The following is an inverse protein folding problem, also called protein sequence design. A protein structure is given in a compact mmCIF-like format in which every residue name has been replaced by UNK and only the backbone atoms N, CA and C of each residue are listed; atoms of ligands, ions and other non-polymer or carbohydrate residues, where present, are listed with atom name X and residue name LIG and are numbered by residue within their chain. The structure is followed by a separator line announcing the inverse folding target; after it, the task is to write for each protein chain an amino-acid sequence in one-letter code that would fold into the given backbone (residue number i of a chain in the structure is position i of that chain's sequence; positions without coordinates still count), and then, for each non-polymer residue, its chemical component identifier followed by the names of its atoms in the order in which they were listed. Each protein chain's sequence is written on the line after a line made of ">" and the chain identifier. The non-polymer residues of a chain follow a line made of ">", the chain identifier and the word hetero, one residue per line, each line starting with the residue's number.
data_IF_056810480439
#
_entry.id   IF_056810480439
#
_cell.length_a   1.000
_cell.length_b   1.000
_cell.length_c   1.000
_cell.angle_alpha   90.00
_cell.angle_beta   90.00
_cell.angle_gamma   90.00
#
_symmetry.space_group_name_H-M   'P 1'
#
loop_
_entity.id
_entity.type
_entity.pdbx_description
1 polymer ?
#
# COMPACT_ATOMS: atom_id res chain seq x y z
N UNK A 1 30.57 15.29 30.15
CA UNK A 1 29.48 14.80 29.16
C UNK A 1 29.69 14.49 27.86
N UNK A 2 28.50 13.42 27.69
CA UNK A 2 27.87 12.96 26.59
C UNK A 2 27.52 13.83 25.70
N UNK A 3 28.24 14.10 24.68
CA UNK A 3 27.24 14.68 23.13
C UNK A 3 26.05 13.74 23.27
N UNK A 4 25.01 14.30 23.85
CA UNK A 4 23.41 14.06 23.22
C UNK A 4 23.17 13.99 21.71
N UNK A 5 23.58 13.12 21.21
CA UNK A 5 23.04 13.32 19.74
C UNK A 5 21.36 13.91 19.48
N UNK A 6 21.30 15.06 19.52
CA UNK A 6 20.06 15.39 18.99
C UNK A 6 18.87 14.48 18.52
N UNK A 7 18.07 13.75 18.63
CA UNK A 7 16.93 12.72 18.26
C UNK A 7 16.69 13.13 16.50
N UNK A 8 16.67 12.72 15.66
CA UNK A 8 16.76 12.89 14.27
C UNK A 8 15.52 12.68 13.91
N UNK A 9 14.67 13.12 13.38
CA UNK A 9 13.58 13.26 13.09
C UNK A 9 13.35 12.13 11.83
N UNK A 10 12.83 11.28 12.10
CA UNK A 10 12.30 10.20 11.18
C UNK A 10 11.63 10.30 10.09
N UNK A 11 10.47 10.99 10.65
CA UNK A 11 9.22 10.98 9.92
C UNK A 11 8.67 12.34 9.58
N UNK A 12 8.12 12.62 8.73
CA UNK A 12 7.50 13.99 7.83
C UNK A 12 5.94 14.03 7.56
N UNK A 13 5.50 15.08 7.93
CA UNK A 13 3.98 15.09 7.98
C UNK A 13 3.70 14.87 6.33
N UNK A 14 4.43 15.53 5.49
CA UNK A 14 3.72 15.28 3.73
C UNK A 14 4.91 14.29 3.53
N UNK A 15 4.92 13.94 2.12
CA UNK A 15 5.52 12.95 1.56
C UNK A 15 6.81 13.92 0.49
N UNK A 16 7.90 13.49 0.36
CA UNK A 16 9.31 14.85 0.28
C UNK A 16 9.62 13.72 -1.18
N UNK A 17 9.41 14.20 -2.72
CA UNK A 17 10.39 14.22 -3.51
C UNK A 17 11.27 14.54 -4.07
N UNK A 18 12.17 14.36 -5.17
CA UNK A 18 13.16 15.14 -6.20
C UNK A 18 12.98 14.36 -7.37
N UNK A 19 12.57 15.62 -8.38
CA UNK A 19 12.73 15.00 -9.81
C UNK A 19 14.54 15.12 -9.97
N UNK A 20 14.48 14.16 -10.49
CA UNK A 20 15.61 13.19 -11.11
C UNK A 20 16.09 13.94 -12.63
N UNK A 21 16.82 15.11 -12.70
CA UNK A 21 17.44 15.87 -13.85
C UNK A 21 18.75 15.46 -14.16
N UNK A 22 18.94 14.76 -15.40
CA UNK A 22 20.07 14.59 -15.84
C UNK A 22 21.08 15.92 -16.19
N UNK A 23 22.46 15.89 -15.72
CA UNK A 23 23.55 16.51 -15.55
C UNK A 23 23.26 17.28 -16.75
N UNK A 24 23.06 16.91 -18.47
CA UNK A 24 23.22 17.47 -19.46
C UNK A 24 22.31 18.50 -19.68
N UNK A 25 21.14 18.16 -18.85
CA UNK A 25 19.35 18.71 -19.34
C UNK A 25 19.90 19.93 -18.00
N UNK A 26 20.39 20.14 -16.94
CA UNK A 26 20.44 20.83 -15.60
C UNK A 26 20.86 22.07 -16.13
N UNK A 27 21.61 22.33 -17.57
CA UNK A 27 21.86 23.95 -18.24
C UNK A 27 20.63 24.85 -19.09
N UNK A 28 19.67 23.57 -19.87
CA UNK A 28 18.56 23.75 -20.33
C UNK A 28 17.51 24.45 -19.60
N UNK A 29 17.35 23.54 -18.65
CA UNK A 29 16.41 23.81 -17.21
C UNK A 29 16.40 25.06 -16.39
N UNK A 30 17.42 26.27 -16.31
CA UNK A 30 17.61 26.69 -15.49
C UNK A 30 16.95 28.13 -15.63
N UNK A 31 16.14 28.13 -15.04
CA UNK A 31 14.77 28.93 -14.64
C UNK A 31 13.73 28.45 -15.02
N UNK A 32 13.27 27.52 -15.50
CA UNK A 32 12.22 26.87 -16.13
C UNK A 32 11.34 26.36 -14.33
N UNK A 33 10.62 26.76 -13.74
CA UNK A 33 9.56 26.47 -12.97
C UNK A 33 9.25 24.87 -13.20
N UNK A 34 9.33 23.89 -12.76
CA UNK A 34 9.05 22.79 -12.75
C UNK A 34 8.01 22.15 -11.91
N UNK A 35 7.03 21.32 -12.37
CA UNK A 35 5.75 21.07 -11.97
C UNK A 35 5.61 19.82 -11.99
N UNK A 36 5.13 19.20 -10.75
CA UNK A 36 4.20 17.99 -10.24
C UNK A 36 3.31 18.10 -10.55
N UNK A 37 2.60 17.18 -11.56
CA UNK A 37 0.25 17.16 -11.30
C UNK A 37 0.40 15.88 -10.64
N UNK A 38 -0.36 15.61 -9.69
CA UNK A 38 -0.96 14.66 -8.85
C UNK A 38 -1.86 14.65 -9.08
N UNK A 39 -2.29 13.84 -8.89
CA UNK A 39 -4.14 13.01 -9.64
C UNK A 39 -4.37 11.51 -9.08
N UNK A 40 -5.68 11.50 -8.47
CA UNK A 40 -6.26 10.07 -8.61
C UNK A 40 -7.47 9.80 -9.23
N UNK A 41 -7.18 9.19 -10.69
CA UNK A 41 -8.03 9.36 -11.54
C UNK A 41 -9.91 7.70 -10.91
N UNK A 42 -9.23 7.23 -9.69
CA UNK A 42 -10.14 6.17 -9.46
C UNK A 42 -11.29 6.86 -9.15
N UNK A 43 -10.94 8.10 -7.74
CA UNK A 43 -11.81 8.87 -7.10
C UNK A 43 -12.24 10.44 -8.14
N UNK A 44 -11.42 10.69 -8.33
CA UNK A 44 -11.95 12.73 -9.40
C UNK A 44 -11.27 12.34 -10.41
N UNK A 45 -11.36 13.24 -10.83
CA UNK A 45 -10.64 13.78 -12.35
C UNK A 45 -10.01 15.05 -12.14
N UNK A 46 -9.75 15.46 -10.81
CA UNK A 46 -9.05 16.63 -10.41
C UNK A 46 -7.75 16.32 -10.49
N UNK A 47 -6.68 17.52 -10.62
CA UNK A 47 -5.47 17.80 -11.01
C UNK A 47 -4.69 18.65 -10.15
N UNK A 48 -3.58 17.96 -9.44
CA UNK A 48 -3.48 19.41 -7.96
C UNK A 48 -1.56 19.60 -8.86
N UNK A 49 -1.15 21.09 -9.22
CA UNK A 49 0.23 21.17 -10.02
C UNK A 49 0.88 21.28 -8.46
N UNK A 50 2.20 21.13 -7.87
CA UNK A 50 2.57 20.98 -7.02
C UNK A 50 3.98 21.54 -7.58
N UNK A 51 4.38 22.82 -7.24
CA UNK A 51 5.79 23.32 -7.43
C UNK A 51 7.02 22.85 -7.09
N UNK A 52 8.03 22.50 -7.88
CA UNK A 52 9.04 22.45 -7.35
C UNK A 52 10.64 23.08 -7.26
N UNK A 53 11.30 23.41 -6.49
CA UNK A 53 12.45 24.19 -6.49
C UNK A 53 13.26 24.27 -7.31
N UNK A 54 14.42 24.62 -7.22
CA UNK A 54 15.29 25.28 -8.07
C UNK A 54 15.99 23.84 -8.32
N UNK A 55 16.23 22.89 -7.23
CA UNK A 55 17.18 21.91 -7.05
C UNK A 55 16.40 20.17 -7.91
N UNK A 56 15.25 20.56 -7.73
CA UNK A 56 13.67 19.65 -8.20
C UNK A 56 13.15 19.30 -7.09
N UNK A 57 13.65 19.82 -5.84
CA UNK A 57 12.87 19.04 -4.73
C UNK A 57 11.50 19.62 -4.57
N UNK A 58 10.40 18.83 -3.93
CA UNK A 58 9.22 19.13 -3.64
C UNK A 58 8.41 18.23 -2.34
N UNK A 59 7.21 18.95 -1.42
CA UNK A 59 6.70 18.22 -1.00
C UNK A 59 5.30 18.09 -1.22
N UNK A 60 4.48 17.52 -1.32
CA UNK A 60 3.25 17.00 -1.16
C UNK A 60 2.87 17.36 0.08
N UNK A 61 1.73 17.95 0.03
CA UNK A 61 0.98 18.45 1.58
C UNK A 61 0.18 17.07 1.87
N UNK A 62 -0.52 16.93 3.24
CA UNK A 62 -1.05 16.00 3.82
C UNK A 62 -2.24 16.30 3.36
N UNK A 63 -3.54 17.12 3.16
CA UNK A 63 -4.42 17.50 2.64
C UNK A 63 -4.68 16.34 1.22
N UNK A 64 -3.35 16.49 0.57
CA UNK A 64 -3.96 15.61 -1.15
C UNK A 64 -4.01 14.19 -0.82
N UNK A 65 -3.22 13.98 -0.08
CA UNK A 65 -3.64 12.51 0.79
C UNK A 65 -5.10 12.26 1.42
N UNK A 66 -5.57 13.09 2.05
CA UNK A 66 -6.46 13.42 2.99
C UNK A 66 -7.88 12.78 1.81
N UNK A 67 -7.64 13.73 0.65
CA UNK A 67 -8.21 14.23 -0.63
C UNK A 67 -8.53 12.00 -1.13
N UNK A 68 -7.67 12.11 -1.14
CA UNK A 68 -7.85 10.60 -2.29
C UNK A 68 -7.70 9.65 -1.05
N UNK A 69 -7.96 9.35 0.27
CA UNK A 69 -8.01 8.35 0.71
C UNK A 69 -8.75 7.43 0.37
N UNK A 70 -7.92 5.87 0.25
CA UNK A 70 -8.17 4.51 0.12
C UNK A 70 -7.93 4.15 -1.36
N UNK A 71 -7.00 5.36 -1.89
CA UNK A 71 -6.40 4.64 -3.22
C UNK A 71 -4.85 5.02 -3.71
N UNK A 72 -4.50 5.32 -4.47
CA UNK A 72 -3.17 5.98 -4.59
C UNK A 72 -3.49 7.36 -5.88
N UNK A 73 -2.11 7.96 -5.20
CA UNK A 73 -1.90 9.24 -5.80
C UNK A 73 -0.89 9.20 -6.95
N UNK A 74 -1.20 9.42 -7.75
CA UNK A 74 -0.07 9.20 -9.38
C UNK A 74 0.43 10.20 -9.39
N UNK A 75 1.67 10.61 -9.72
CA UNK A 75 2.28 11.91 -10.02
C UNK A 75 3.05 11.34 -11.27
N UNK A 76 3.20 13.05 -11.94
CA UNK A 76 3.43 13.16 -12.80
C UNK A 76 4.65 14.29 -13.31
N UNK A 77 5.86 13.96 -13.79
CA UNK A 77 6.81 15.93 -13.90
C UNK A 77 6.09 16.22 -14.62
N UNK A 78 5.38 17.80 -14.82
CA UNK A 78 5.31 18.07 -16.37
C UNK A 78 6.59 18.99 -16.39
N UNK A 79 6.89 18.54 -17.51
CA UNK A 79 8.56 19.39 -18.36
C UNK A 79 7.85 20.22 -19.95
N UNK A 80 8.15 20.87 -20.25
CA UNK A 80 8.29 21.81 -21.32
C UNK A 80 9.33 20.96 -22.83
N UNK A 81 10.43 20.08 -21.70
CA UNK A 81 11.22 19.97 -22.40
C UNK A 81 11.51 18.26 -22.14
N UNK A 82 11.07 17.35 -22.76
CA UNK A 82 10.76 15.92 -22.98
C UNK A 82 10.50 14.88 -22.03
N UNK A 83 9.35 14.16 -21.98
CA UNK A 83 9.03 13.32 -21.54
C UNK A 83 10.10 11.69 -20.98
N UNK A 84 10.39 11.75 -19.77
CA UNK A 84 11.47 11.16 -19.22
C UNK A 84 12.22 11.39 -18.39
N UNK A 85 11.58 12.46 -17.50
CA UNK A 85 12.82 12.77 -15.88
C UNK A 85 11.89 11.89 -15.15
N UNK A 86 12.51 11.11 -14.74
CA UNK A 86 12.13 9.99 -13.16
C UNK A 86 11.98 10.86 -12.21
N UNK A 87 10.98 10.67 -11.21
CA UNK A 87 10.77 11.02 -10.00
C UNK A 87 11.33 10.26 -9.13
N UNK A 88 11.74 10.71 -8.21
CA UNK A 88 12.40 9.82 -6.39
C UNK A 88 11.36 10.51 -5.66
N UNK A 89 10.77 9.08 -5.24
CA UNK A 89 9.92 9.57 -4.00
C UNK A 89 10.18 9.02 -2.67
N UNK A 90 10.32 9.79 -1.57
CA UNK A 90 10.92 8.93 -0.34
C UNK A 90 9.37 8.26 0.61
N UNK A 91 9.91 7.24 0.54
CA UNK A 91 8.60 6.21 1.04
C UNK A 91 8.98 6.64 2.59
N UNK A 92 7.91 6.77 3.63
CA UNK A 92 7.80 7.39 5.36
C UNK A 92 8.20 5.72 5.79
N UNK A 93 7.23 4.63 4.83
CA UNK A 93 7.52 3.47 5.54
C UNK A 93 8.80 2.82 5.37
N UNK A 94 9.48 2.73 4.49
CA UNK A 94 11.17 2.38 4.16
C UNK A 94 11.79 2.83 5.28
N UNK A 95 11.75 3.89 5.33
CA UNK A 95 12.64 4.49 6.61
C UNK A 95 12.39 4.02 7.93
N UNK A 96 10.46 3.77 8.67
CA UNK A 96 10.49 3.86 9.60
C UNK A 96 11.22 2.19 9.93
N UNK A 97 10.86 1.31 8.63
CA UNK A 97 11.21 -0.04 8.78
C UNK A 97 12.80 -0.37 9.00
N UNK A 98 13.75 0.16 7.98
CA UNK A 98 15.18 0.73 8.37
C UNK A 98 15.09 1.04 9.54
N UNK A 99 14.72 2.03 10.22
CA UNK A 99 14.82 2.23 11.68
C UNK A 99 14.23 1.29 12.51
N UNK A 100 13.34 0.68 12.30
CA UNK A 100 13.10 -0.21 13.34
C UNK A 100 13.92 -1.61 13.35
N UNK A 101 14.72 -2.01 12.09
CA UNK A 101 14.96 -2.95 12.05
C UNK A 101 16.70 -3.28 12.40
N UNK A 102 17.16 -2.28 13.00
CA UNK A 102 18.44 -1.51 13.90
C UNK A 102 17.93 -1.33 15.60
N UNK A 103 16.86 -1.50 15.64
CA UNK A 103 16.22 -1.21 17.08
C UNK A 103 15.56 -2.76 17.44
N UNK A 104 16.47 -3.07 18.80
CA UNK A 104 15.72 -4.67 19.46
C UNK A 104 14.26 -4.09 19.61
N UNK A 105 13.27 -4.84 19.35
CA UNK A 105 12.29 -4.21 20.04
C UNK A 105 11.56 -5.45 20.68
N UNK A 106 12.14 -5.64 21.86
CA UNK A 106 11.58 -6.87 22.20
C UNK A 106 10.15 -6.36 23.42
N UNK A 107 9.37 -6.97 22.30
CA UNK A 107 7.63 -7.44 22.44
C UNK A 107 7.51 -8.20 23.93
N UNK A 108 6.75 -8.16 25.03
CA UNK A 108 6.87 -9.57 26.24
C UNK A 108 5.77 -10.50 25.49
N UNK A 109 6.52 -11.13 24.59
CA UNK A 109 6.10 -12.55 23.77
C UNK A 109 6.23 -13.58 24.88
N UNK A 110 4.65 -13.70 25.62
CA UNK A 110 4.83 -14.72 26.56
C UNK A 110 5.67 -15.92 26.08
N UNK A 111 6.29 -17.20 26.11
CA UNK A 111 6.76 -18.07 25.72
C UNK A 111 5.89 -18.79 24.75
N UNK A 112 6.04 -19.23 23.94
CA UNK A 112 5.11 -20.38 23.31
C UNK A 112 5.90 -21.43 23.64
N UNK A 113 5.07 -22.25 24.89
CA UNK A 113 5.03 -23.32 25.28
C UNK A 113 4.98 -24.33 24.32
N UNK A 114 5.92 -25.15 24.19
CA UNK A 114 5.90 -26.14 23.27
C UNK A 114 4.67 -27.47 24.11
N UNK A 115 3.85 -27.49 25.28
CA UNK A 115 3.06 -28.03 25.29
C UNK A 115 2.62 -27.95 24.25
N UNK A 116 1.71 -29.42 24.11
CA UNK A 116 0.23 -29.28 23.71
C UNK A 116 -0.93 -28.33 24.83
N UNK A 117 -0.69 -27.47 24.49
CA UNK A 117 -1.48 -26.56 24.80
C UNK A 117 -3.16 -27.33 24.00
N UNK A 118 -3.65 -28.10 24.59
CA UNK A 118 -5.42 -27.94 23.87
C UNK A 118 -5.84 -26.43 23.62
N UNK A 119 -5.87 -26.10 22.87
CA UNK A 119 -6.13 -25.12 22.65
C UNK A 119 -7.64 -24.90 23.03
N UNK A 120 -8.27 -24.49 23.95
CA UNK A 120 -9.99 -24.64 24.59
C UNK A 120 -10.17 -24.97 23.18
N UNK A 121 -10.99 -26.26 23.08
CA UNK A 121 -11.64 -25.81 21.90
C UNK A 121 -13.04 -25.32 21.95
N UNK A 122 -12.36 -23.67 21.40
CA UNK A 122 -13.94 -22.81 21.75
C UNK A 122 -14.92 -23.99 20.95
N UNK A 123 -15.97 -23.90 21.40
CA UNK A 123 -16.96 -24.87 21.34
C UNK A 123 -17.70 -24.36 19.46
N UNK A 124 -17.52 -25.07 19.40
CA UNK A 124 -17.27 -25.21 17.30
C UNK A 124 -18.99 -24.04 17.25
N UNK A 125 -18.74 -23.42 16.48
CA UNK A 125 -20.17 -22.46 16.17
C UNK A 125 -20.95 -22.99 15.92
N UNK A 126 -22.12 -23.51 16.74
CA UNK A 126 -23.36 -24.00 16.50
C UNK A 126 -24.30 -23.21 17.05
N UNK A 127 -24.05 -22.45 17.90
CA UNK A 127 -24.50 -21.22 18.88
C UNK A 127 -24.38 -20.02 18.80
N UNK A 128 -24.27 -19.45 17.41
CA UNK A 128 -23.89 -18.00 16.98
C UNK A 128 -22.92 -17.10 18.06
N UNK A 129 -21.97 -17.50 18.27
CA UNK A 129 -20.44 -16.84 18.85
C UNK A 129 -20.05 -15.57 17.81
N UNK A 130 -20.20 -14.83 18.75
CA UNK A 130 -18.55 -13.94 17.67
C UNK A 130 -16.97 -13.78 17.99
N UNK A 131 -17.13 -14.61 16.96
CA UNK A 131 -15.51 -15.10 16.76
C UNK A 131 -15.06 -13.96 15.81
N UNK A 132 -14.00 -12.91 16.40
CA UNK A 132 -12.99 -12.05 15.61
C UNK A 132 -11.41 -12.63 15.25
N UNK A 133 -11.03 -13.09 14.32
CA UNK A 133 -9.85 -13.86 13.77
C UNK A 133 -9.11 -12.73 14.05
N UNK A 134 -7.50 -12.73 14.65
CA UNK A 134 -6.61 -11.87 14.34
C UNK A 134 -6.36 -11.03 12.84
N UNK A 135 -6.24 -9.68 12.97
CA UNK A 135 -6.06 -8.84 11.74
C UNK A 135 -4.85 -9.09 10.65
N UNK A 136 -4.21 -10.54 10.28
CA UNK A 136 -2.90 -10.88 10.33
C UNK A 136 -3.06 -9.96 8.37
N UNK A 137 -2.42 -9.44 8.48
CA UNK A 137 -1.90 -8.10 7.35
C UNK A 137 -1.23 -8.84 6.51
N UNK A 138 -1.60 -10.24 5.40
CA UNK A 138 -1.07 -10.43 4.21
C UNK A 138 -0.84 -10.04 3.07
N UNK A 139 0.69 -9.65 3.32
CA UNK A 139 1.30 -9.27 1.86
C UNK A 139 0.90 -10.19 0.52
N UNK A 140 0.00 -10.09 -0.10
CA UNK A 140 -0.28 -10.88 -1.45
C UNK A 140 1.01 -10.70 -2.31
N UNK A 141 1.76 -11.41 -2.72
CA UNK A 141 3.00 -11.67 -3.14
C UNK A 141 2.94 -11.22 -4.77
N UNK A 142 1.56 -11.47 -5.55
CA UNK A 142 1.27 -11.27 -6.56
C UNK A 142 0.67 -10.24 -7.09
N UNK A 143 1.65 -9.40 -8.27
CA UNK A 143 1.71 -8.35 -8.85
C UNK A 143 0.76 -8.30 -9.58
N UNK A 144 -1.10 -8.26 -9.21
CA UNK A 144 -2.37 -8.31 -9.68
C UNK A 144 -1.97 -6.95 -9.93
N UNK A 145 -2.22 -6.61 -11.17
CA UNK A 145 -2.94 -4.92 -11.98
C UNK A 145 -3.80 -4.42 -11.22
N UNK A 146 -3.72 -3.48 -10.24
CA UNK A 146 -4.56 -3.50 -9.67
C UNK A 146 -5.68 -1.68 -9.72
N UNK A 147 -6.72 -2.12 -10.30
CA UNK A 147 -7.43 -0.82 -10.59
C UNK A 147 -7.78 -0.23 -11.76
N UNK A 148 -8.98 0.39 -12.52
CA UNK A 148 -9.18 0.56 -13.98
C UNK A 148 -7.78 1.22 -14.20
N UNK A 149 -7.28 2.16 -13.98
CA UNK A 149 -6.62 3.44 -14.40
C UNK A 149 -5.06 2.33 -15.24
N UNK A 150 -4.77 1.55 -14.10
CA UNK A 150 -3.66 0.57 -14.84
C UNK A 150 -4.12 -0.78 -15.75
N UNK A 151 -5.01 -0.83 -15.50
CA UNK A 151 -5.77 -1.76 -16.96
C UNK A 151 -5.88 -1.10 -17.72
N UNK A 152 -6.30 -0.06 -18.13
CA UNK A 152 -5.99 1.00 -19.03
C UNK A 152 -5.02 1.44 -19.50
N UNK A 153 -4.19 1.48 -18.74
CA UNK A 153 -2.45 1.70 -19.30
C UNK A 153 -1.84 0.49 -19.66
N UNK A 154 -1.92 -0.33 -19.25
CA UNK A 154 -2.28 -1.76 -19.65
C UNK A 154 -2.44 -2.20 -21.11
N UNK A 155 -3.73 -1.74 -21.15
CA UNK A 155 -4.16 -2.05 -22.52
C UNK A 155 -3.59 -0.99 -23.58
N UNK A 156 -3.34 0.16 -23.56
CA UNK A 156 -2.23 1.28 -23.89
C UNK A 156 -1.39 0.76 -24.30
N UNK A 157 -0.47 0.80 -23.54
CA UNK A 157 1.01 -0.09 -23.21
C UNK A 157 1.39 -1.36 -24.00
N UNK A 158 1.02 -2.06 -23.79
CA UNK A 158 1.39 -3.70 -24.12
C UNK A 158 0.90 -3.85 -25.53
N UNK A 159 0.15 -3.00 -26.77
CA UNK A 159 0.53 -3.06 -27.98
C UNK A 159 2.02 -2.75 -28.45
N UNK A 160 2.60 -1.64 -27.27
CA UNK A 160 3.59 -0.69 -28.09
C UNK A 160 5.06 -1.32 -27.18
N UNK A 161 4.80 -2.48 -25.78
CA UNK A 161 6.19 -3.41 -25.45
C UNK A 161 5.86 -4.81 -25.73
N UNK A 162 4.80 -5.18 -26.27
CA UNK A 162 4.53 -6.74 -26.09
C UNK A 162 4.57 -7.19 -28.27
N UNK A 163 4.58 -8.24 -28.11
CA UNK A 163 3.56 -8.89 -29.22
C UNK A 163 2.71 -8.15 -29.54
N UNK A 164 1.94 -7.93 -30.96
CA UNK A 164 1.04 -7.57 -31.97
C UNK A 164 0.73 -8.23 -32.71
N UNK A 165 -0.58 -8.21 -33.09
CA UNK A 165 -1.03 -9.11 -34.43
C UNK A 165 -1.97 -8.12 -35.44
N UNK A 166 -1.25 -7.72 -36.38
CA UNK A 166 -1.98 -6.33 -37.00
C UNK A 166 -3.37 -7.57 -38.08
N UNK A 167 -4.28 -6.51 -38.69
CA UNK A 167 -5.35 -7.09 -38.97
C UNK A 167 -5.11 -8.09 -40.36
N UNK A 168 -3.97 -8.48 -40.68
CA UNK A 168 -4.11 -9.43 -41.94
C UNK A 168 -3.13 -10.92 -40.73
N UNK A 169 -3.35 -10.81 -39.63
CA UNK A 169 -3.20 -12.26 -38.94
C UNK A 169 -1.42 -12.29 -38.54
N UNK A 170 -0.85 -11.06 -39.10
CA UNK A 170 0.80 -11.27 -38.76
C UNK A 170 1.13 -10.43 -37.46
N UNK A 171 1.53 -11.70 -36.53
CA UNK A 171 2.80 -11.20 -35.39
C UNK A 171 3.57 -10.20 -35.71
N UNK A 172 3.90 -9.66 -35.20
CA UNK A 172 4.62 -8.02 -35.07
C UNK A 172 4.88 -7.36 -36.75
N UNK A 173 4.05 -7.45 -37.53
CA UNK A 173 3.74 -6.97 -39.03
C UNK A 173 4.73 -5.53 -39.37
N UNK A 174 5.71 -5.81 -40.25
CA UNK A 174 6.40 -4.60 -40.03
C UNK A 174 6.04 -3.40 -41.02
N UNK A 175 5.38 -3.60 -42.13
CA UNK A 175 4.15 -2.61 -42.56
C UNK A 175 3.18 -2.24 -41.83
N UNK A 176 2.35 -2.70 -40.57
CA UNK A 176 1.50 -2.09 -40.21
C UNK A 176 1.46 -1.81 -38.93
N UNK A 177 3.03 -1.31 -38.39
CA UNK A 177 3.09 -0.98 -36.76
C UNK A 177 2.35 0.08 -36.16
N UNK A 178 1.55 -0.33 -35.16
CA UNK A 178 0.69 0.79 -33.92
C UNK A 178 -0.68 1.04 -35.30
N UNK A 179 -1.00 0.23 -36.07
CA UNK A 179 -2.44 0.83 -36.76
C UNK A 179 -3.64 0.56 -35.76
N UNK A 180 -4.58 0.84 -35.71
CA UNK A 180 -6.29 0.89 -34.69
C UNK A 180 -6.88 -0.48 -34.66
N UNK A 181 -6.65 -1.17 -36.19
CA UNK A 181 -7.05 -2.70 -35.79
C UNK A 181 -6.28 -3.59 -35.59
N UNK A 182 -4.88 -3.07 -34.90
CA UNK A 182 -3.83 -4.10 -34.08
C UNK A 182 -4.28 -4.50 -32.76
N UNK A 183 -4.11 -5.90 -32.39
CA UNK A 183 -4.76 -6.62 -31.00
C UNK A 183 -3.55 -7.09 -30.36
N UNK A 184 -3.57 -7.30 -29.35
CA UNK A 184 -2.64 -8.57 -28.55
C UNK A 184 -3.11 -9.74 -29.06
N UNK A 185 -1.97 -10.99 -29.52
CA UNK A 185 -1.99 -12.54 -29.35
C UNK A 185 -2.69 -12.89 -27.96
N UNK A 186 -3.25 -13.79 -28.32
CA UNK A 186 -3.89 -14.60 -27.39
C UNK A 186 -3.37 -15.89 -27.33
N UNK A 187 -3.39 -16.52 -26.00
CA UNK A 187 -2.77 -17.86 -26.19
C UNK A 187 -3.88 -18.49 -26.44
N UNK A 188 -3.19 -19.89 -27.90
CA UNK A 188 -4.10 -20.43 -28.76
C UNK A 188 -4.38 -19.80 -29.97
N UNK A 189 -4.05 -18.81 -30.22
CA UNK A 189 -5.06 -18.24 -31.28
C UNK A 189 -3.69 -18.33 -32.42
N UNK A 190 -4.03 -18.29 -33.64
CA UNK A 190 -3.67 -18.70 -35.48
C UNK A 190 -3.18 -17.65 -35.64
N UNK A 191 -1.67 -17.30 -35.51
CA UNK A 191 -0.67 -16.14 -36.14
C UNK A 191 0.15 -16.31 -37.22
N UNK A 192 0.12 -15.59 -38.09
CA UNK A 192 0.88 -15.38 -38.96
C UNK A 192 2.61 -14.94 -38.68
N UNK A 193 3.68 -15.74 -38.82
CA UNK A 193 4.99 -15.61 -38.83
C UNK A 193 5.44 -15.43 -39.84
N UNK A 194 6.58 -14.55 -40.18
CA UNK A 194 6.98 -14.13 -41.59
C UNK A 194 9.10 -14.77 -41.23
N UNK A 195 9.21 -15.87 -41.85
CA UNK A 195 10.84 -15.94 -41.24
C UNK A 195 11.54 -15.01 -41.80
N UNK A 196 12.80 -14.98 -41.68
CA UNK A 196 13.89 -14.44 -42.46
C UNK A 196 13.96 -14.31 -43.74
N UNK A 197 14.12 -15.84 -43.85
CA UNK A 197 14.25 -15.81 -44.84
C UNK A 197 12.97 -15.87 -46.54
N UNK A 198 11.90 -15.13 -45.68
CA UNK A 198 10.59 -14.66 -46.38
C UNK A 198 9.53 -15.74 -46.62
N UNK A 199 9.90 -17.03 -46.05
CA UNK A 199 8.53 -18.31 -45.97
C UNK A 199 7.71 -17.55 -44.77
N UNK A 200 6.37 -17.55 -44.88
CA UNK A 200 5.37 -17.58 -43.95
C UNK A 200 4.73 -19.18 -43.39
N UNK A 201 4.39 -19.21 -41.83
CA UNK A 201 3.74 -20.18 -41.50
C UNK A 201 2.91 -19.60 -40.53
N UNK A 202 1.73 -20.29 -40.34
CA UNK A 202 0.88 -20.70 -39.19
C UNK A 202 1.75 -21.62 -37.96
N UNK A 203 1.34 -20.07 -37.05
CA UNK A 203 2.08 -21.06 -35.39
C UNK A 203 0.99 -20.45 -34.55
N UNK A 204 0.42 -21.42 -33.70
CA UNK A 204 -0.32 -21.88 -32.22
C UNK A 204 0.64 -20.46 -31.54
N UNK A 205 -0.15 -19.41 -30.79
CA UNK A 205 1.11 -18.59 -30.14
C UNK A 205 0.58 -19.01 -29.12
N UNK A 206 2.27 -19.93 -28.82
CA UNK A 206 1.97 -20.59 -27.21
C UNK A 206 2.23 -20.18 -25.77
N UNK A 207 2.54 -18.68 -25.83
CA UNK A 207 2.56 -17.86 -24.97
C UNK A 207 1.32 -17.50 -24.21
N UNK A 208 0.65 -17.33 -22.64
CA UNK A 208 0.34 -16.07 -22.22
C UNK A 208 0.62 -15.36 -21.84
N UNK A 209 0.01 -13.82 -22.83
CA UNK A 209 0.73 -12.52 -22.63
C UNK A 209 1.26 -12.31 -21.44
N UNK A 210 3.01 -11.96 -21.10
CA UNK A 210 3.12 -11.39 -20.03
C UNK A 210 2.08 -10.17 -19.60
N UNK A 211 1.39 -9.80 -18.67
CA UNK A 211 0.90 -8.77 -18.44
C UNK A 211 2.03 -7.61 -17.69
N UNK A 212 2.11 -6.81 -18.16
CA UNK A 212 3.17 -5.58 -18.44
C UNK A 212 3.09 -5.59 -16.55
N UNK A 213 4.12 -5.59 -15.99
CA UNK A 213 3.86 -5.14 -14.47
C UNK A 213 3.82 -4.08 -14.25
N UNK A 214 3.05 -3.67 -12.90
CA UNK A 214 2.65 -2.54 -12.18
C UNK A 214 4.01 -1.22 -12.99
N UNK A 215 4.88 -1.61 -12.46
CA UNK A 215 6.30 -1.06 -12.30
C UNK A 215 6.40 -0.81 -13.98
N UNK A 216 6.24 -1.85 -14.91
CA UNK A 216 6.66 -1.41 -16.18
C UNK A 216 5.95 -0.36 -17.01
N UNK A 217 4.57 -0.30 -16.21
CA UNK A 217 3.66 0.67 -16.70
C UNK A 217 3.61 1.95 -16.32
N UNK A 218 4.07 1.86 -14.81
CA UNK A 218 4.34 3.41 -14.68
C UNK A 218 5.23 3.95 -15.37
N UNK A 219 6.71 3.10 -15.38
CA UNK A 219 7.80 3.42 -15.84
C UNK A 219 7.60 4.07 -17.48
N UNK A 220 6.44 3.38 -18.05
CA UNK A 220 6.46 4.04 -19.68
C UNK A 220 5.50 4.99 -19.49
N UNK A 221 4.43 5.29 -18.60
CA UNK A 221 4.12 6.38 -18.86
C UNK A 221 4.47 7.84 -18.28
N UNK A 222 5.78 7.47 -17.51
CA UNK A 222 6.80 8.23 -16.81
C UNK A 222 5.65 8.81 -15.48
N UNK A 223 5.13 7.46 -15.32
CA UNK A 223 4.28 7.96 -13.74
C UNK A 223 5.07 7.10 -12.66
N UNK A 224 5.01 7.90 -11.21
CA UNK A 224 5.05 7.68 -9.98
C UNK A 224 3.72 7.17 -9.19
N UNK A 225 3.60 6.37 -7.91
CA UNK A 225 2.72 6.04 -7.31
C UNK A 225 3.00 6.11 -6.15
N UNK A 226 2.19 6.60 -5.09
CA UNK A 226 2.21 6.30 -3.78
C UNK A 226 0.54 6.18 -3.32
N UNK A 227 0.78 5.39 -2.26
CA UNK A 227 -0.48 5.16 -1.70
C UNK A 227 -1.06 6.45 -0.81
N UNK A 228 -2.01 6.99 -0.85
CA UNK A 228 -3.08 7.91 0.00
C UNK A 228 -3.26 6.94 1.26
N UNK A 229 -3.89 7.56 2.03
CA UNK A 229 -4.15 7.57 3.66
C UNK A 229 -5.44 6.17 3.40
N UNK A 230 -5.30 5.35 4.88
CA UNK A 230 -5.97 4.55 4.17
C UNK A 230 -7.61 4.61 4.69
N UNK A 231 -8.78 3.94 3.84
CA UNK A 231 -9.69 4.38 4.03
C UNK A 231 -10.37 4.16 5.79
N UNK A 232 -10.68 4.87 5.94
CA UNK A 232 -11.96 4.52 7.92
C UNK A 232 -12.16 2.99 7.72
N UNK A 233 -11.63 2.39 8.57
CA UNK A 233 -11.70 1.46 9.40
C UNK A 233 -12.37 0.85 10.53
N UNK A 234 -13.86 1.06 10.83
CA UNK A 234 -14.35 0.87 12.08
C UNK A 234 -13.57 -0.32 12.33
N UNK A 235 -13.11 -0.89 13.80
CA UNK A 235 -12.98 -2.06 14.34
C UNK A 235 -14.18 -2.45 15.00
N UNK A 236 -14.87 -3.41 15.18
CA UNK A 236 -15.80 -4.01 15.85
C UNK A 236 -15.80 -4.00 17.54
N UNK A 237 -16.48 -3.12 17.95
CA UNK A 237 -16.35 -2.98 19.73
C UNK A 237 -18.04 -3.04 20.10
N UNK A 238 -17.96 -4.08 20.86
CA UNK A 238 -18.69 -4.33 21.42
C UNK A 238 -19.54 -3.39 22.70
N UNK A 239 -20.70 -3.42 23.21
CA UNK A 239 -21.40 -2.42 24.18
C UNK A 239 -22.45 -3.43 24.69
N UNK A 240 -21.46 -3.64 26.20
CA UNK A 240 -22.28 -4.52 27.24
C UNK A 240 -22.85 -3.52 28.23
N UNK A 241 -23.25 -2.47 27.88
CA UNK A 241 -24.03 -1.34 28.62
C UNK A 241 -25.42 -1.68 28.11
N UNK A 242 -25.64 -2.06 27.09
CA UNK A 242 -26.85 -2.39 26.77
C UNK A 242 -28.01 -3.58 26.53
N UNK A 243 -28.38 -3.81 27.33
CA UNK A 243 -29.06 -5.33 27.69
C UNK A 243 -29.63 -5.33 25.95
N UNK A 244 -29.33 -6.39 25.20
CA UNK A 244 -29.89 -7.03 24.11
C UNK A 244 -29.77 -8.38 23.69
N UNK A 245 -30.48 -8.71 23.14
CA UNK A 245 -30.48 -10.05 22.82
C UNK A 245 -29.21 -10.90 22.45
N UNK A 246 -27.72 -10.28 22.53
CA UNK A 246 -26.27 -10.29 21.71
C UNK A 246 -25.90 -10.29 22.79
N UNK A 247 -25.97 -9.96 24.29
CA UNK A 247 -25.41 -9.75 25.51
C UNK A 247 -25.26 -12.05 25.87
N UNK A 248 -27.14 -12.94 25.20
CA UNK A 248 -26.72 -13.80 25.64
C UNK A 248 -25.81 -15.14 24.89
N UNK A 249 -25.21 -14.38 24.02
CA UNK A 249 -23.81 -14.83 22.76
C UNK A 249 -22.73 -14.38 23.82
N UNK A 250 -21.84 -16.04 24.26
CA UNK A 250 -20.93 -15.69 24.38
C UNK A 250 -19.60 -14.80 23.59
N UNK A 251 -18.55 -14.49 23.94
CA UNK A 251 -17.66 -13.25 23.60
C UNK A 251 -16.34 -13.88 23.63
N UNK A 252 -16.17 -14.64 22.41
CA UNK A 252 -15.08 -14.92 22.26
C UNK A 252 -13.85 -14.37 21.10
N UNK A 253 -13.91 -12.68 21.29
CA UNK A 253 -12.70 -12.47 20.53
C UNK A 253 -11.27 -12.17 20.95
N UNK A 254 -10.30 -12.78 20.43
CA UNK A 254 -8.80 -12.73 20.45
C UNK A 254 -7.90 -11.04 20.11
N UNK A 255 -8.75 -10.41 19.84
CA UNK A 255 -8.84 -8.75 19.61
C UNK A 255 -9.62 -8.10 20.72
N UNK A 256 -9.29 -7.44 21.77
CA UNK A 256 -10.29 -6.61 22.24
C UNK A 256 -10.24 -5.09 21.91
N UNK A 257 -9.14 -4.67 21.54
CA UNK A 257 -9.16 -3.44 20.96
C UNK A 257 -8.11 -2.81 19.83
N UNK A 258 -8.49 -2.65 18.52
CA UNK A 258 -7.44 -1.77 17.60
C UNK A 258 -8.16 -0.73 17.38
N UNK A 259 -7.22 0.47 18.00
CA UNK A 259 -7.74 1.95 17.64
C UNK A 259 -6.21 2.68 16.93
N UNK A 260 -6.12 3.11 15.63
CA UNK A 260 -5.26 3.43 15.23
C UNK A 260 -4.63 5.18 15.49
N UNK A 261 -6.00 5.92 15.74
CA UNK A 261 -6.25 7.69 15.61
C UNK A 261 -6.36 8.17 16.88
N UNK A 262 -5.43 7.20 17.70
CA UNK A 262 -5.17 7.76 19.31
C UNK A 262 -4.42 8.89 19.26
N UNK A 263 -5.26 10.04 19.74
CA UNK A 263 -4.11 11.68 19.85
C UNK A 263 -3.81 11.98 21.55
N UNK A 264 -2.84 12.25 22.13
CA UNK A 264 -2.78 12.65 23.26
C UNK A 264 -2.82 14.08 23.77
N UNK A 265 -3.46 14.27 24.63
CA UNK A 265 -3.98 15.40 25.28
C UNK A 265 -2.19 16.58 25.22
N UNK A 266 -2.47 17.29 25.96
CA UNK A 266 -1.18 18.31 26.11
C UNK A 266 -0.45 18.04 27.00
N UNK A 267 -1.07 16.55 27.85
CA UNK A 267 0.41 16.21 28.88
C UNK A 267 0.78 15.16 28.10
N UNK A 268 0.72 14.71 26.79
CA UNK A 268 0.86 13.69 26.32
C UNK A 268 0.12 11.84 27.14
N UNK A 269 -1.08 12.28 27.41
CA UNK A 269 -1.92 11.39 28.12
C UNK A 269 -3.07 11.02 27.08
N UNK A 270 -3.67 9.28 27.09
CA UNK A 270 -4.71 9.64 26.30
C UNK A 270 -5.45 8.13 26.98
N UNK A 271 -7.12 8.28 27.33
CA UNK A 271 -7.92 7.14 27.77
C UNK A 271 -8.60 6.81 26.83
N UNK A 272 -8.03 5.25 27.06
CA UNK A 272 -9.02 4.26 26.21
C UNK A 272 -10.01 3.22 27.46
N UNK A 273 -11.48 2.92 26.65
CA UNK A 273 -12.02 2.09 27.17
C UNK A 273 -12.32 1.01 26.61
N UNK A 274 -12.40 -0.46 26.94
CA UNK A 274 -12.99 -0.98 25.99
C UNK A 274 -13.31 -2.61 26.90
N UNK A 275 -14.07 -2.92 26.29
CA UNK A 275 -15.08 -4.81 26.98
C UNK A 275 -13.65 -5.80 26.57
N UNK A 276 -13.56 -6.72 27.49
CA UNK A 276 -12.58 -7.72 27.64
C UNK A 276 -13.64 -9.14 26.94
N UNK A 277 -12.95 -9.94 26.82
CA UNK A 277 -13.77 -11.51 26.13
C UNK A 277 -14.12 -11.48 27.70
N UNK A 278 -14.65 -13.22 26.85
CA UNK A 278 -14.97 -14.42 28.05
C UNK A 278 -14.04 -15.50 28.00
N UNK A 279 -12.84 -14.99 27.10
CA UNK A 279 -11.87 -16.27 27.08
C UNK A 279 -10.74 -15.39 28.20
N UNK A 280 -10.78 -16.76 29.08
CA UNK A 280 -10.28 -16.35 30.25
C UNK A 280 -8.46 -16.79 29.66
N UNK A 281 -7.93 -15.69 28.95
CA UNK A 281 -6.62 -15.92 28.82
C UNK A 281 -5.76 -14.72 29.10
N UNK A 282 -4.24 -15.14 28.74
CA UNK A 282 -3.70 -13.53 28.91
C UNK A 282 -3.13 -12.55 27.52
N UNK A 283 -4.09 -11.63 27.72
CA UNK A 283 -3.75 -10.54 26.43
C UNK A 283 -2.70 -9.62 26.47
N UNK A 284 -1.62 -9.12 25.21
CA UNK A 284 -0.83 -8.28 24.71
C UNK A 284 -1.12 -6.92 24.48
N UNK A 285 -0.82 -6.14 24.88
CA UNK A 285 -1.31 -4.49 24.85
C UNK A 285 -0.13 -4.43 24.05
N UNK A 286 -0.27 -3.98 22.63
CA UNK A 286 0.93 -2.72 22.03
C UNK A 286 0.69 -1.59 21.37
N UNK A 287 1.24 -0.85 22.09
CA UNK A 287 1.28 0.33 21.43
C UNK A 287 2.46 1.08 21.10
N UNK A 288 1.99 1.55 19.79
CA UNK A 288 3.21 2.39 18.18
C UNK A 288 2.79 3.58 18.18
N UNK A 289 3.32 4.66 18.27
CA UNK A 289 3.05 5.97 18.00
C UNK A 289 4.45 6.72 17.67
N UNK A 290 4.09 7.81 16.50
CA UNK A 290 4.93 9.07 16.49
C UNK A 290 4.48 10.11 16.84
N UNK A 291 5.61 10.88 17.83
CA UNK A 291 5.15 12.36 18.19
C UNK A 291 5.76 13.27 17.55
N UNK A 292 5.17 14.40 17.46
CA UNK A 292 5.34 15.95 16.91
C UNK A 292 6.45 15.86 16.40
N UNK A 293 8.02 15.58 16.97
CA UNK A 293 9.14 15.52 16.06
C UNK A 293 9.24 14.42 15.14
N UNK A 294 8.76 13.41 14.66
CA UNK A 294 8.78 12.75 13.81
C UNK A 294 9.42 11.68 14.42
N UNK A 295 9.26 11.68 15.66
CA UNK A 295 10.03 10.23 16.43
C UNK A 295 9.19 9.32 16.88
N UNK A 296 9.55 8.11 16.94
CA UNK A 296 9.16 6.84 17.19
C UNK A 296 9.24 6.12 17.99
N UNK A 297 7.96 6.11 18.81
CA UNK A 297 7.72 5.56 20.09
C UNK A 297 7.19 3.84 20.33
N UNK A 298 6.75 3.00 20.99
CA UNK A 298 6.51 1.40 20.77
C UNK A 298 6.75 1.71 22.93
N UNK A 299 4.94 0.74 23.40
CA UNK A 299 5.28 0.30 24.79
C UNK A 299 4.61 -0.79 24.16
N UNK A 300 4.61 -1.56 25.34
CA UNK A 300 3.94 -2.69 25.93
C UNK A 300 3.37 -3.46 27.15
N UNK A 301 2.18 -3.94 27.38
CA UNK A 301 1.68 -4.49 28.47
C UNK A 301 0.67 -5.61 29.06
N UNK A 302 1.02 -6.94 29.74
CA UNK A 302 0.22 -7.67 29.83
C UNK A 302 -1.39 -7.49 30.57
N UNK A 303 -1.91 -8.08 30.18
CA UNK A 303 -3.35 -7.43 30.79
C UNK A 303 -3.91 -9.14 30.70
N UNK A 304 -4.77 -9.93 32.08
CA UNK A 304 -5.06 -11.06 32.22
C UNK A 304 -6.37 -10.72 32.75
N UNK A 305 -7.16 -11.67 31.71
CA UNK A 305 -8.46 -11.69 32.04
C UNK A 305 -8.66 -13.33 32.52
N UNK A 306 -9.65 -12.92 33.77
CA UNK A 306 -10.06 -14.10 34.49
C UNK A 306 -11.48 -14.03 34.83
N UNK A 307 -12.01 -15.36 34.50
CA UNK A 307 -13.72 -15.82 35.60
C UNK A 307 -13.33 -15.46 36.67
N UNK A 308 -14.49 -14.67 37.56
CA UNK A 308 -14.33 -14.69 39.01
C UNK A 308 -15.09 -15.93 38.92
N UNK A 309 -14.76 -17.20 39.90
CA UNK A 309 -15.16 -17.83 40.32
C UNK A 309 -16.21 -17.15 41.37
N UNK A 310 -17.16 -17.10 41.66
CA UNK A 310 -17.89 -16.65 41.96
C UNK A 310 -18.85 -17.98 42.80
N UNK A 311 -18.38 -18.76 43.61
CA UNK A 311 -18.67 -20.18 43.91
C UNK A 311 -19.58 -19.33 45.43
N UNK A 312 -20.71 -19.49 45.72
CA UNK A 312 -21.58 -19.09 46.74
C UNK A 312 -20.94 -19.81 48.54
#
# INVERSE_FOLDING_TARGET
>A
EQLGETPRQVVYEGIQGEIMVPLLKKRKLSGEELFVSAFSPNIDSTNIFILSDSLGAFSIDPSVFEQWKGDYVYLKPLTVLESGLKLRIEDPFEKINNQMGTKEISYPVPPLTDGTLETPVLPLASNGGTVIEEIKIQGNKTDIIRGKFLGTLDSLYGIDVGDYVCRNDYLNCINHPHEEDNHRPVRGELVRIRNSDGTEKWEVYPYDISQLTEEELLEHSNLSRVKAYYGDREFYSPNYDIRSEEDMIPDYRNTLLWEPTVITDEKGEATLSFFCSDINTDYVGRIEGVGDGGLLGTGGFKLTVRKLNITP
#
